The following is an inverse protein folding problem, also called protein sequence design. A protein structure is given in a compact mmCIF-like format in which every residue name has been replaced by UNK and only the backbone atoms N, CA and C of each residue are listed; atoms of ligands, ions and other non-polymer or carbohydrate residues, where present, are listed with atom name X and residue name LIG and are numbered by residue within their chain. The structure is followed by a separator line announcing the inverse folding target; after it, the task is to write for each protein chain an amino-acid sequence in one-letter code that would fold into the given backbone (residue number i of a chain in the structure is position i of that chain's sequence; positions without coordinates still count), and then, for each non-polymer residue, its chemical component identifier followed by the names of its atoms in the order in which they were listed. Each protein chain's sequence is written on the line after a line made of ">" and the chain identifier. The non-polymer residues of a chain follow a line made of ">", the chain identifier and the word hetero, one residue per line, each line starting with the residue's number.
data_IF_444878837549
#
_entry.id   IF_444878837549
#
_cell.length_a   1.000
_cell.length_b   1.000
_cell.length_c   1.000
_cell.angle_alpha   90.00
_cell.angle_beta   90.00
_cell.angle_gamma   90.00
#
_symmetry.space_group_name_H-M   'P 1'
#
loop_
_entity.id
_entity.type
_entity.pdbx_description
1 polymer ?
#
# COMPACT_ATOMS: atom_id res chain seq x y z
N UNK A 1 15.02 -1.27 0.05
CA UNK A 1 14.83 0.46 -0.73
C UNK A 1 14.21 0.79 0.34
N UNK A 2 14.24 2.15 0.76
CA UNK A 2 13.52 3.29 0.82
C UNK A 2 13.17 4.01 0.00
N UNK A 3 11.83 4.30 -0.17
CA UNK A 3 11.25 5.28 -1.47
C UNK A 3 10.30 6.30 -0.84
N UNK A 4 10.78 7.59 -0.51
CA UNK A 4 9.50 8.67 -0.11
C UNK A 4 9.54 8.85 -1.53
N UNK A 5 7.84 9.01 -1.90
CA UNK A 5 7.17 9.63 -2.97
C UNK A 5 6.80 9.01 -3.94
N UNK A 6 7.13 7.93 -3.99
CA UNK A 6 7.25 6.83 -5.37
C UNK A 6 6.03 6.56 -5.93
N UNK A 7 4.66 6.76 -5.08
CA UNK A 7 3.63 6.14 -5.40
C UNK A 7 2.14 7.14 -5.25
N UNK A 8 2.69 8.34 -5.91
CA UNK A 8 1.84 9.78 -6.87
C UNK A 8 2.08 10.07 -7.81
N UNK A 9 3.13 9.53 -8.58
CA UNK A 9 3.70 9.27 -9.93
C UNK A 9 4.14 7.76 -10.45
N UNK A 10 3.43 7.20 -11.11
CA UNK A 10 3.72 6.27 -12.63
C UNK A 10 4.81 4.84 -11.55
N UNK A 11 5.52 5.12 -10.64
CA UNK A 11 6.93 4.20 -10.46
C UNK A 11 6.14 2.93 -10.28
N UNK A 12 6.93 2.11 -11.25
CA UNK A 12 6.74 0.49 -11.95
C UNK A 12 7.78 0.07 -11.25
N UNK A 13 7.63 -0.28 -9.50
CA UNK A 13 9.15 -1.03 -8.99
C UNK A 13 8.87 -2.24 -8.43
N UNK A 14 8.48 -3.60 -9.44
CA UNK A 14 7.80 -4.69 -8.83
C UNK A 14 8.15 -5.18 -7.34
N UNK A 15 10.08 -4.96 -7.60
CA UNK A 15 10.27 -5.53 -6.46
C UNK A 15 10.57 -5.15 -5.08
N UNK A 16 9.37 -3.66 -4.88
CA UNK A 16 9.12 -2.98 -3.59
C UNK A 16 8.76 -3.84 -2.44
N UNK A 17 9.14 -4.30 -1.56
CA UNK A 17 8.30 -4.98 -0.53
C UNK A 17 8.00 -3.99 0.86
N UNK A 18 8.07 -2.91 1.07
CA UNK A 18 7.76 -2.06 2.22
C UNK A 18 6.97 -0.49 1.20
N UNK A 19 5.94 -0.61 2.01
CA UNK A 19 4.95 0.82 1.89
C UNK A 19 4.98 1.70 2.99
N UNK A 20 5.17 2.56 2.33
CA UNK A 20 4.83 3.51 4.15
C UNK A 20 4.03 5.26 3.69
N UNK A 21 3.33 4.98 4.41
CA UNK A 21 1.92 6.16 4.18
C UNK A 21 2.39 6.86 5.29
N UNK A 22 2.97 8.47 4.77
CA UNK A 22 3.57 9.34 5.90
C UNK A 22 2.80 10.29 5.45
N UNK A 23 1.37 10.45 4.81
CA UNK A 23 1.06 11.86 4.90
C UNK A 23 -0.91 10.93 4.80
N UNK A 24 -2.18 11.56 4.84
CA UNK A 24 -3.13 11.33 4.76
C UNK A 24 -3.33 11.14 3.22
N UNK A 25 -3.82 9.80 3.47
CA UNK A 25 -4.39 9.16 2.10
C UNK A 25 -6.16 9.46 2.62
N UNK A 26 -6.75 10.39 1.99
CA UNK A 26 -8.27 10.35 2.03
C UNK A 26 -8.73 9.64 1.31
N UNK A 27 -8.56 9.44 -0.15
CA UNK A 27 -9.01 8.79 -0.95
C UNK A 27 -8.81 7.08 -1.15
N UNK A 28 -9.74 5.96 -0.77
CA UNK A 28 -9.40 4.28 -0.23
C UNK A 28 -9.37 4.05 -2.04
N UNK A 29 -9.68 4.39 -2.63
CA UNK A 29 -9.26 4.01 -4.03
C UNK A 29 -8.01 4.59 -4.39
N UNK A 30 -8.08 5.74 -4.42
CA UNK A 30 -5.84 5.55 -4.26
C UNK A 30 -5.20 5.11 -3.15
N UNK A 31 -5.86 4.60 -2.04
CA UNK A 31 -4.89 3.72 -0.90
C UNK A 31 -4.63 2.43 -2.36
N UNK A 32 -5.77 1.62 -2.08
CA UNK A 32 -6.08 0.43 -2.87
C UNK A 32 -4.67 0.41 -3.68
N UNK A 33 -5.06 0.97 -5.03
CA UNK A 33 -4.12 1.64 -6.09
C UNK A 33 -2.93 1.41 -5.19
N UNK A 34 -2.25 2.32 -4.87
CA UNK A 34 -0.94 2.00 -3.98
C UNK A 34 -0.82 0.71 -3.07
N UNK A 35 -1.43 -0.27 -2.84
CA UNK A 35 -1.35 -1.33 -2.44
C UNK A 35 -1.00 -2.33 -3.22
N UNK A 36 -1.70 -2.14 -4.56
CA UNK A 36 -2.36 -3.12 -5.45
C UNK A 36 -0.88 -3.24 -6.18
N UNK A 37 0.24 -1.79 -6.13
CA UNK A 37 1.16 -2.19 -6.56
C UNK A 37 2.41 -2.52 -6.11
N UNK A 38 2.25 -2.46 -4.57
CA UNK A 38 3.18 -2.97 -3.74
C UNK A 38 2.95 -4.59 -3.58
N UNK A 39 1.98 -4.90 -4.13
CA UNK A 39 1.56 -6.60 -3.91
C UNK A 39 2.12 -6.57 -5.54
N UNK A 40 2.30 -6.62 -6.42
CA UNK A 40 3.40 -7.00 -7.64
C UNK A 40 4.34 -8.14 -6.92
N UNK A 41 4.11 -9.49 -8.04
CA UNK A 41 4.69 -10.37 -7.48
C UNK A 41 6.21 -9.86 -8.38
N UNK A 42 7.67 -10.62 -7.48
CA UNK A 42 9.01 -10.29 -7.70
C UNK A 42 9.65 -10.97 -7.11
N UNK A 43 10.64 -12.09 -7.98
CA UNK A 43 11.48 -12.89 -7.94
C UNK A 43 12.26 -12.81 -5.96
N UNK A 44 11.93 -13.68 -5.30
CA UNK A 44 12.68 -13.43 -3.89
C UNK A 44 11.44 -12.38 -3.17
N UNK A 45 10.14 -12.11 -3.50
CA UNK A 45 9.59 -11.43 -2.20
C UNK A 45 8.63 -12.29 -1.92
N UNK A 46 8.09 -12.33 -0.87
CA UNK A 46 7.21 -13.13 0.07
C UNK A 46 6.40 -12.61 0.35
N UNK A 47 6.64 -11.10 1.20
CA UNK A 47 5.25 -10.54 1.40
C UNK A 47 5.80 -9.23 1.11
N UNK A 48 4.86 -8.33 1.40
CA UNK A 48 4.51 -6.66 1.31
C UNK A 48 4.11 -6.35 2.58
N UNK A 49 5.25 -5.27 3.29
CA UNK A 49 5.28 -4.76 4.91
C UNK A 49 4.57 -3.44 4.33
N UNK A 50 3.25 -2.94 4.99
CA UNK A 50 2.20 -2.35 4.56
C UNK A 50 2.79 -1.33 6.35
N UNK A 51 3.21 0.18 6.45
CA UNK A 51 3.36 1.21 7.48
C UNK A 51 2.45 1.74 7.19
N UNK A 52 1.28 2.62 7.98
CA UNK A 52 0.27 3.66 8.09
C UNK A 52 0.73 4.04 9.41
N UNK A 53 1.49 5.47 9.07
CA UNK A 53 2.24 6.50 9.80
C UNK A 53 1.27 7.53 10.30
N UNK A 54 0.13 7.84 9.37
CA UNK A 54 -0.95 8.80 9.75
C UNK A 54 -2.04 8.09 10.42
N UNK A 55 -2.66 7.02 10.35
CA UNK A 55 -3.11 6.25 11.29
C UNK A 55 -4.63 6.83 10.78
N UNK A 56 -5.42 6.47 9.64
CA UNK A 56 -6.34 7.72 9.05
C UNK A 56 -7.25 7.06 9.84
N UNK A 57 -7.37 6.86 11.34
CA UNK A 57 -8.26 6.53 12.49
C UNK A 57 -9.77 6.01 12.24
N UNK A 58 -10.38 7.29 11.48
CA UNK A 58 -11.84 7.67 11.27
C UNK A 58 -11.94 6.05 10.06
N UNK A 59 -11.06 5.83 8.97
CA UNK A 59 -11.32 5.29 8.00
C UNK A 59 -10.75 4.05 8.22
N UNK A 60 -9.79 3.23 9.55
CA UNK A 60 -8.87 2.35 9.51
C UNK A 60 -9.88 0.77 9.55
N UNK A 61 -11.10 0.98 9.71
CA UNK A 61 -12.13 -0.20 9.91
C UNK A 61 -11.96 -0.61 8.74
N UNK A 62 -12.64 0.47 7.62
CA UNK A 62 -12.76 0.58 5.91
C UNK A 62 -11.93 -0.23 5.21
N UNK A 63 -10.11 0.34 5.67
CA UNK A 63 -9.10 -0.09 4.73
C UNK A 63 -8.68 -1.32 5.49
N UNK A 64 -9.26 -1.98 6.31
CA UNK A 64 -8.56 -3.11 7.13
C UNK A 64 -9.93 -4.25 6.08
N UNK A 65 -10.90 -3.91 6.44
CA UNK A 65 -11.92 -4.58 5.62
C UNK A 65 -11.83 -4.77 3.89
N UNK A 66 -11.38 -3.65 3.27
CA UNK A 66 -10.50 -3.49 2.06
C UNK A 66 -9.83 -4.72 1.74
N UNK A 67 -8.50 -4.41 2.11
CA UNK A 67 -7.52 -5.37 2.87
C UNK A 67 -7.78 -6.98 2.65
N UNK A 68 -8.76 -6.92 3.66
CA UNK A 68 -8.63 -8.54 3.73
C UNK A 68 -9.76 -8.82 2.66
N UNK A 69 -10.91 -7.88 1.88
CA UNK A 69 -11.28 -8.90 0.99
C UNK A 69 -10.26 -8.53 -0.14
N UNK A 70 -9.17 -8.03 -0.65
CA UNK A 70 -8.21 -7.85 -1.55
C UNK A 70 -7.04 -9.01 -1.16
N UNK A 71 -6.99 -9.62 -0.38
CA UNK A 71 -6.24 -10.55 -0.07
C UNK A 71 -7.20 -12.01 -0.30
N UNK A 72 -8.32 -11.88 -0.08
CA UNK A 72 -9.28 -13.07 -0.94
C UNK A 72 -9.27 -13.16 -2.03
N UNK A 73 -8.91 -12.62 -2.63
CA UNK A 73 -8.84 -12.78 -4.66
C UNK A 73 -7.97 -13.30 -4.98
#
# INVERSE_FOLDING_TARGET
>A
MLTVDLFNEGTDIPRVDTLLFVRPTESLTVFTQQVGRGLRLAEGKSHCIIIDLIGNYRNADVKYTEMRNEAKK
#
